data_IF_532570324656
#
_entry.id   IF_532570324656
#
_cell.length_a   1.000
_cell.length_b   1.000
_cell.length_c   1.000
_cell.angle_alpha   90.00
_cell.angle_beta   90.00
_cell.angle_gamma   90.00
#
_symmetry.space_group_name_H-M   'P 1'
#
loop_
_entity.id
_entity.type
_entity.pdbx_description
1 polymer ?
#
# COMPACT_ATOMS: atom_id res chain seq x y z
N UNK A 1 3.98 -0.97 17.38
CA UNK A 1 2.78 -0.15 17.37
C UNK A 1 3.26 1.11 17.36
N UNK A 2 1.53 1.23 16.29
CA UNK A 2 1.53 2.81 16.00
C UNK A 2 1.09 3.22 17.16
N UNK A 3 1.92 4.51 17.53
CA UNK A 3 1.85 5.70 18.70
C UNK A 3 0.03 6.37 18.21
N UNK A 4 -1.14 5.71 18.25
CA UNK A 4 -2.37 6.43 18.48
C UNK A 4 -2.04 7.28 19.55
N UNK A 5 -2.92 8.69 19.78
CA UNK A 5 -3.11 8.89 20.66
C UNK A 5 -4.56 8.46 21.06
N UNK A 6 -3.85 7.77 22.62
CA UNK A 6 -5.09 6.56 23.03
C UNK A 6 -6.31 7.79 23.62
N UNK A 7 -5.51 9.16 23.98
CA UNK A 7 -7.03 10.25 24.75
C UNK A 7 -7.97 10.46 23.28
N UNK A 8 -7.49 10.82 22.04
CA UNK A 8 -8.57 10.90 20.83
C UNK A 8 -9.56 9.49 20.44
N UNK A 9 -8.57 8.45 20.68
CA UNK A 9 -9.24 7.10 20.49
C UNK A 9 -10.43 6.86 21.67
N UNK A 10 -9.85 6.78 22.48
CA UNK A 10 -11.06 6.71 23.88
C UNK A 10 -11.73 7.86 23.74
N UNK A 11 -11.76 9.08 23.42
CA UNK A 11 -12.42 9.92 23.15
C UNK A 11 -13.80 9.79 22.03
N UNK A 12 -12.72 9.41 21.00
CA UNK A 12 -13.56 8.83 19.80
C UNK A 12 -14.82 7.82 19.46
N UNK A 13 -13.99 6.41 21.01
CA UNK A 13 -15.20 5.57 21.17
C UNK A 13 -15.80 5.73 22.17
N UNK A 14 -15.69 6.91 22.68
CA UNK A 14 -17.14 7.18 23.80
C UNK A 14 -18.04 7.57 23.14
N UNK A 15 -17.69 8.94 22.33
CA UNK A 15 -18.78 9.50 21.00
C UNK A 15 -19.26 8.60 20.11
N UNK A 16 -18.65 7.47 19.47
CA UNK A 16 -18.88 6.84 18.65
C UNK A 16 -20.54 5.38 19.67
N UNK A 17 -20.05 4.90 21.10
CA UNK A 17 -20.86 4.16 21.96
C UNK A 17 -22.08 4.97 22.26
N UNK A 18 -21.97 6.37 22.59
CA UNK A 18 -22.89 7.16 22.42
C UNK A 18 -23.90 7.34 21.43
N UNK A 19 -23.17 7.42 20.45
CA UNK A 19 -24.23 7.68 19.51
C UNK A 19 -24.74 6.41 18.44
N UNK A 20 -24.32 5.52 18.49
CA UNK A 20 -24.66 3.90 18.50
C UNK A 20 -26.04 3.39 19.14
N UNK A 21 -25.61 3.68 20.60
CA UNK A 21 -27.02 3.73 21.49
C UNK A 21 -28.10 4.22 20.95
N UNK A 22 -28.02 5.73 20.93
CA UNK A 22 -29.37 6.61 20.24
C UNK A 22 -29.56 5.75 18.27
N UNK A 23 -28.59 5.30 17.80
CA UNK A 23 -29.28 4.35 16.26
C UNK A 23 -30.08 4.17 16.79
N UNK A 24 -29.34 2.71 17.85
CA UNK A 24 -29.77 1.51 18.01
C UNK A 24 -31.97 1.52 19.23
N UNK A 25 -31.59 2.57 19.85
CA UNK A 25 -32.77 3.10 20.44
C UNK A 25 -34.10 3.71 19.49
N UNK A 26 -33.51 4.34 18.75
CA UNK A 26 -34.11 5.17 17.21
C UNK A 26 -34.18 3.89 16.32
N UNK A 27 -34.24 2.94 15.93
CA UNK A 27 -34.52 0.90 15.43
C UNK A 27 -36.15 1.42 14.49
N UNK A 28 -37.17 1.53 15.19
CA UNK A 28 -38.38 1.61 14.81
C UNK A 28 -38.92 2.46 13.59
N UNK A 29 -38.28 3.96 14.57
CA UNK A 29 -38.40 5.44 13.37
C UNK A 29 -37.36 5.33 12.31
N UNK A 30 -36.12 4.85 12.48
CA UNK A 30 -35.25 4.13 10.99
C UNK A 30 -36.00 3.93 10.27
N UNK A 31 -36.40 2.67 10.36
CA UNK A 31 -37.20 1.47 9.66
C UNK A 31 -38.46 2.38 8.81
N UNK A 32 -39.47 2.98 9.89
CA UNK A 32 -40.15 3.76 9.44
C UNK A 32 -39.76 4.39 8.22
N UNK A 33 -38.65 5.18 8.47
CA UNK A 33 -37.87 6.31 7.48
C UNK A 33 -37.82 5.53 6.24
N UNK A 34 -37.18 4.32 6.42
CA UNK A 34 -36.91 3.65 5.14
C UNK A 34 -38.08 3.22 4.49
N UNK A 35 -39.23 2.89 5.15
CA UNK A 35 -40.58 2.18 4.14
C UNK A 35 -41.31 3.44 3.43
N UNK A 36 -41.11 4.88 4.27
CA UNK A 36 -41.36 5.99 3.34
C UNK A 36 -40.92 6.68 2.39
N UNK A 37 -39.45 6.59 2.66
CA UNK A 37 -38.29 7.01 1.29
C UNK A 37 -38.60 6.08 0.41
N UNK A 38 -38.81 4.65 0.59
CA UNK A 38 -38.93 4.01 -0.65
C UNK A 38 -40.41 3.74 -1.33
N UNK A 39 -40.98 4.67 -0.29
CA UNK A 39 -42.64 4.60 -0.80
C UNK A 39 -43.68 3.45 -0.99
N UNK A 40 -43.27 2.22 -0.16
CA UNK A 40 -43.79 1.19 0.20
C UNK A 40 -43.17 0.01 1.17
N UNK A 41 -43.33 -1.06 1.67
CA UNK A 41 -42.96 -2.22 2.93
C UNK A 41 -43.71 -1.44 4.04
N UNK A 42 -44.35 -2.79 4.70
CA UNK A 42 -44.71 -2.59 6.01
C UNK A 42 -43.16 -3.11 6.39
N UNK A 43 -42.66 -2.75 7.85
CA UNK A 43 -41.69 -3.13 8.33
C UNK A 43 -41.99 -4.68 9.27
N UNK A 44 -41.65 -5.49 8.88
CA UNK A 44 -41.70 -6.47 9.35
C UNK A 44 -41.03 -6.76 11.10
N UNK A 45 -39.78 -6.47 11.06
CA UNK A 45 -38.83 -6.58 11.94
C UNK A 45 -37.92 -5.80 11.44
N UNK A 46 -36.96 -5.30 12.47
CA UNK A 46 -35.44 -4.93 12.25
C UNK A 46 -34.56 -6.67 12.40
N UNK A 47 -34.11 -6.82 11.62
CA UNK A 47 -33.40 -8.13 11.33
C UNK A 47 -32.25 -7.93 12.54
N UNK A 48 -31.21 -7.60 11.82
CA UNK A 48 -30.27 -7.67 12.84
C UNK A 48 -29.08 -5.78 11.93
N UNK A 49 -28.35 -5.68 13.22
CA UNK A 49 -27.13 -4.26 12.74
C UNK A 49 -25.90 -5.59 12.51
N UNK A 50 -25.39 -4.98 11.76
CA UNK A 50 -23.47 -5.34 11.58
C UNK A 50 -23.04 -3.93 11.22
N UNK A 51 -21.32 -4.23 11.51
CA UNK A 51 -20.34 -3.10 11.82
C UNK A 51 -19.58 -3.25 10.88
N UNK A 52 -18.89 -2.43 9.61
CA UNK A 52 -17.86 -2.08 9.29
C UNK A 52 -16.98 -1.71 9.74
N UNK A 53 -15.84 -1.25 8.67
CA UNK A 53 -14.64 -0.28 9.65
C UNK A 53 -15.37 0.98 9.93
N UNK A 54 -16.06 1.43 8.85
CA UNK A 54 -16.31 2.73 8.84
C UNK A 54 -18.06 3.34 9.15
N UNK A 55 -18.95 2.07 8.86
CA UNK A 55 -19.76 1.96 9.06
C UNK A 55 -20.73 1.31 10.17
N UNK A 56 -21.85 1.30 10.37
CA UNK A 56 -23.20 0.51 10.75
C UNK A 56 -24.27 0.54 9.65
N UNK A 57 -24.08 -1.13 9.58
CA UNK A 57 -25.77 -1.02 8.72
C UNK A 57 -26.89 -1.96 9.58
N UNK A 58 -27.82 -1.43 9.05
CA UNK A 58 -29.29 -1.73 9.86
C UNK A 58 -29.64 -2.27 8.55
N UNK A 59 -30.02 -4.09 8.78
CA UNK A 59 -30.83 -4.77 7.74
C UNK A 59 -32.81 -4.49 8.23
N UNK A 60 -33.10 -4.36 7.67
CA UNK A 60 -34.98 -3.81 7.90
C UNK A 60 -35.50 -5.14 6.89
N UNK A 61 -36.56 -5.57 7.31
CA UNK A 61 -37.11 -6.50 6.73
C UNK A 61 -38.48 -6.30 6.59
N UNK A 62 -38.96 -6.35 5.45
CA UNK A 62 -40.38 -5.89 5.26
C UNK A 62 -41.40 -7.50 4.80
N UNK A 63 -42.34 -7.04 4.97
CA UNK A 63 -43.66 -7.69 5.50
C UNK A 63 -44.18 -7.67 4.03
N UNK A 64 -44.79 -9.11 3.35
CA UNK A 64 -44.79 -9.56 2.03
C UNK A 64 -43.63 -9.61 1.07
N UNK A 65 -44.15 -9.68 -0.38
CA UNK A 65 -43.08 -9.49 -1.32
C UNK A 65 -42.26 -8.36 -1.34
N UNK A 66 -42.00 -7.33 -0.46
CA UNK A 66 -41.18 -6.48 -0.85
C UNK A 66 -39.57 -6.41 -0.59
N UNK A 67 -38.84 -6.11 -1.60
CA UNK A 67 -37.45 -6.40 -0.93
C UNK A 67 -36.88 -5.88 0.14
N UNK A 68 -36.12 -7.08 1.00
CA UNK A 68 -35.36 -6.08 2.38
C UNK A 68 -34.41 -4.81 1.92
N UNK A 69 -34.49 -3.96 2.60
CA UNK A 69 -32.89 -2.78 2.73
C UNK A 69 -32.17 -2.80 3.63
N UNK A 70 -31.36 -2.08 3.31
CA UNK A 70 -29.92 -1.92 4.48
C UNK A 70 -30.01 -0.48 4.19
N UNK A 71 -30.07 -0.09 5.59
CA UNK A 71 -29.77 1.46 5.97
C UNK A 71 -28.14 1.81 6.09
N UNK A 72 -27.28 2.89 6.14
CA UNK A 72 -25.96 2.66 6.35
C UNK A 72 -25.47 4.31 6.60
N UNK A 73 -24.87 4.43 8.12
CA UNK A 73 -24.49 5.23 8.62
C UNK A 73 -22.80 4.97 9.29
N UNK A 74 -22.77 6.40 8.77
CA UNK A 74 -20.95 6.32 9.41
C UNK A 74 -20.97 6.56 10.78
N UNK A 75 -19.81 6.19 11.04
CA UNK A 75 -19.51 5.98 12.57
C UNK A 75 -19.34 7.62 13.17
N UNK A 76 -20.52 8.12 13.87
CA UNK A 76 -19.59 9.27 14.71
C UNK A 76 -18.27 9.15 15.32
N UNK A 77 -17.64 9.85 15.99
CA UNK A 77 -16.62 9.71 16.87
C UNK A 77 -15.61 9.02 15.87
N UNK A 78 -15.53 7.70 15.32
CA UNK A 78 -14.36 7.25 14.41
C UNK A 78 -14.39 7.47 12.99
N UNK A 79 -15.15 8.13 12.32
CA UNK A 79 -14.77 7.82 10.89
C UNK A 79 -14.95 10.19 10.75
N UNK A 80 -13.89 10.24 9.89
CA UNK A 80 -13.60 11.18 9.28
C UNK A 80 -14.68 11.66 8.26
N UNK A 81 -15.09 12.75 7.80
CA UNK A 81 -15.51 13.26 6.54
C UNK A 81 -16.89 12.63 6.21
N UNK A 82 -17.46 12.38 7.15
CA UNK A 82 -18.56 11.51 7.46
C UNK A 82 -19.43 11.73 5.82
N UNK A 83 -19.80 12.93 5.89
CA UNK A 83 -20.93 13.18 4.37
C UNK A 83 -20.36 12.72 3.18
N UNK A 84 -18.82 12.51 2.92
CA UNK A 84 -18.06 12.98 1.82
C UNK A 84 -18.01 11.06 1.14
N UNK A 85 -18.09 10.26 2.66
CA UNK A 85 -18.25 9.19 2.53
C UNK A 85 -19.58 8.63 2.03
N UNK A 86 -21.05 9.23 2.43
CA UNK A 86 -21.91 8.73 1.97
C UNK A 86 -22.06 8.85 0.91
N UNK A 87 -21.51 10.15 0.06
CA UNK A 87 -22.05 10.92 -1.16
C UNK A 87 -21.11 9.55 -2.33
N UNK A 88 -19.61 9.32 -1.65
CA UNK A 88 -18.90 8.70 -2.68
C UNK A 88 -19.12 6.73 -2.51
N UNK A 89 -20.20 6.49 -1.61
CA UNK A 89 -20.56 5.20 -1.45
C UNK A 89 -20.59 4.59 -3.52
N UNK A 90 -19.77 3.37 -2.87
CA UNK A 90 -19.78 2.62 -4.14
C UNK A 90 -20.25 1.23 -3.82
N UNK A 91 -21.16 0.11 -4.42
CA UNK A 91 -21.33 -1.09 -4.24
C UNK A 91 -20.02 -2.25 -4.65
N UNK A 92 -20.10 -2.65 -4.09
CA UNK A 92 -19.14 -3.93 -4.47
C UNK A 92 -18.60 -4.55 -3.21
N UNK A 93 -17.89 -5.37 -3.39
CA UNK A 93 -17.22 -6.13 -2.29
C UNK A 93 -15.33 -6.35 -3.24
N UNK A 94 -14.94 -6.14 -1.30
CA UNK A 94 -13.36 -6.06 -2.09
C UNK A 94 -12.90 -7.11 -2.67
N UNK A 95 -11.91 -7.01 -3.85
CA UNK A 95 -11.44 -7.79 -4.48
C UNK A 95 -10.55 -9.00 -3.57
N UNK A 96 -9.88 -8.45 -2.51
CA UNK A 96 -9.02 -9.25 -1.41
C UNK A 96 -10.02 -10.01 -1.21
N UNK A 97 -11.49 -10.33 -0.83
CA UNK A 97 -12.38 -11.37 -0.05
C UNK A 97 -12.47 -12.36 -1.03
N UNK A 98 -12.60 -12.26 -2.54
CA UNK A 98 -12.49 -13.19 -3.14
C UNK A 98 -11.11 -13.83 -3.20
N UNK A 99 -9.89 -13.22 -3.26
CA UNK A 99 -8.22 -13.85 -3.32
C UNK A 99 -8.10 -14.78 -2.19
N UNK A 100 -8.48 -14.44 -1.22
CA UNK A 100 -8.04 -14.76 -0.31
C UNK A 100 -8.97 -16.09 0.81
N UNK A 101 -8.11 -16.84 1.06
CA UNK A 101 -8.41 -18.37 1.78
C UNK A 101 -9.95 -17.77 2.34
N UNK A 102 -11.40 -18.55 2.25
CA UNK A 102 -12.62 -18.35 3.17
C UNK A 102 -11.83 -18.03 4.53
N UNK A 103 -12.07 -17.62 5.52
CA UNK A 103 -11.98 -17.93 7.11
C UNK A 103 -13.17 -17.35 8.07
N UNK A 104 -13.43 -18.15 9.10
CA UNK A 104 -14.65 -17.05 9.85
C UNK A 104 -13.67 -16.49 10.79
N UNK A 105 -12.54 -17.12 11.10
CA UNK A 105 -11.96 -15.26 12.27
C UNK A 105 -11.22 -14.54 10.63
N UNK A 106 -11.54 -13.39 11.38
CA UNK A 106 -11.30 -12.58 10.72
C UNK A 106 -10.05 -11.58 11.10
N UNK A 107 -9.68 -11.82 12.17
CA UNK A 107 -8.14 -11.86 12.59
C UNK A 107 -7.22 -12.95 11.97
N UNK A 108 -7.59 -13.97 10.98
CA UNK A 108 -6.35 -14.61 10.57
C UNK A 108 -5.90 -13.79 9.17
N UNK A 109 -4.70 -14.08 9.01
CA UNK A 109 -3.50 -13.65 8.53
C UNK A 109 -4.04 -13.54 7.11
N UNK A 110 -4.16 -12.55 6.20
CA UNK A 110 -4.58 -12.97 4.62
C UNK A 110 -3.90 -13.75 3.77
N UNK A 111 -4.53 -15.35 3.27
CA UNK A 111 -3.45 -16.28 2.74
C UNK A 111 -4.46 -16.42 1.63
N UNK A 112 -3.25 -15.82 0.24
CA UNK A 112 -4.01 -16.43 -0.96
C UNK A 112 -4.63 -17.93 -1.12
N UNK A 113 -5.91 -17.71 -1.44
CA UNK A 113 -6.71 -18.98 -1.72
C UNK A 113 -6.11 -19.99 -2.96
N UNK A 114 -5.53 -20.71 -2.57
CA UNK A 114 -4.88 -22.11 -3.88
C UNK A 114 -6.03 -22.38 -4.68
N UNK A 115 -7.50 -22.09 -4.25
CA UNK A 115 -8.59 -22.98 -5.18
C UNK A 115 -9.29 -21.66 -6.18
N UNK A 116 -8.09 -20.77 -6.34
CA UNK A 116 -9.24 -19.51 -7.06
C UNK A 116 -8.85 -19.84 -8.64
N UNK A 117 -9.69 -20.54 -9.58
CA UNK A 117 -9.71 -20.50 -10.02
C UNK A 117 -8.64 -19.27 -11.58
N UNK A 118 -7.91 -19.70 -12.62
CA UNK A 118 -6.96 -18.94 -13.44
C UNK A 118 -8.08 -17.65 -14.06
N UNK A 119 -9.19 -18.48 -14.47
CA UNK A 119 -10.13 -17.58 -14.96
C UNK A 119 -10.65 -16.01 -14.36
N UNK A 120 -10.78 -16.71 -13.07
CA UNK A 120 -11.59 -15.69 -11.85
C UNK A 120 -10.57 -14.31 -12.15
N UNK A 121 -8.84 -14.98 -12.14
CA UNK A 121 -7.69 -14.13 -11.87
C UNK A 121 -7.68 -13.36 -12.97
N UNK A 122 -7.72 -14.10 -14.33
CA UNK A 122 -7.49 -13.14 -15.43
C UNK A 122 -8.66 -12.55 -16.10
N UNK A 123 -10.00 -12.64 -15.71
CA UNK A 123 -10.47 -11.21 -15.39
C UNK A 123 -10.15 -9.86 -14.50
N UNK A 124 -9.89 -10.20 -13.64
CA UNK A 124 -9.27 -9.12 -12.82
C UNK A 124 -8.16 -8.55 -13.07
N UNK A 125 -7.24 -9.84 -13.61
CA UNK A 125 -6.02 -8.82 -13.96
C UNK A 125 -6.23 -8.03 -14.98
N UNK A 126 -7.16 -8.69 -15.86
CA UNK A 126 -7.53 -7.62 -17.62
C UNK A 126 -7.13 -6.71 -16.76
N UNK A 127 -8.65 -6.00 -16.09
CA UNK A 127 -8.66 -4.71 -15.58
C UNK A 127 -7.34 -3.75 -15.03
N UNK A 128 -6.94 -4.90 -13.62
CA UNK A 128 -5.97 -3.94 -12.90
C UNK A 128 -4.96 -3.98 -14.54
N UNK A 129 -4.27 -4.49 -15.03
CA UNK A 129 -2.96 -4.23 -15.92
C UNK A 129 -3.73 -2.78 -16.85
N UNK A 130 -4.71 -2.75 -17.27
CA UNK A 130 -5.19 -1.79 -18.15
C UNK A 130 -5.37 -0.49 -16.76
N UNK A 131 -5.89 -0.66 -16.02
CA UNK A 131 -5.71 0.78 -14.74
C UNK A 131 -3.99 0.79 -14.71
N UNK A 132 -3.23 -0.06 -14.68
CA UNK A 132 -1.65 0.00 -14.86
C UNK A 132 -1.23 0.58 -15.65
N UNK A 133 -1.62 0.58 -16.86
CA UNK A 133 -1.53 1.39 -18.11
C UNK A 133 -2.05 2.59 -18.33
N UNK A 134 -3.37 3.16 -17.66
CA UNK A 134 -3.39 3.85 -17.97
C UNK A 134 -2.81 5.15 -17.00
N UNK A 135 -2.28 4.84 -15.46
CA UNK A 135 -1.66 5.20 -14.64
C UNK A 135 -0.34 5.68 -15.19
N UNK A 136 0.21 4.75 -15.69
CA UNK A 136 1.76 4.77 -16.48
C UNK A 136 1.99 5.73 -17.53
N UNK A 137 0.65 6.05 -17.94
CA UNK A 137 0.74 7.17 -18.74
C UNK A 137 0.45 8.50 -18.43
N UNK A 138 0.03 8.79 -17.33
CA UNK A 138 0.45 10.21 -16.28
C UNK A 138 1.76 10.54 -16.34
N UNK A 139 2.03 11.64 -17.23
CA UNK A 139 3.45 12.03 -16.81
C UNK A 139 3.54 13.42 -16.25
N UNK A 140 4.49 13.31 -15.46
CA UNK A 140 4.61 14.57 -14.57
C UNK A 140 6.43 15.30 -14.60
N UNK A 141 6.62 16.43 -14.28
CA UNK A 141 7.98 16.72 -14.68
C UNK A 141 8.81 16.91 -13.01
N UNK A 142 8.55 16.67 -12.39
CA UNK A 142 8.61 16.43 -11.05
C UNK A 142 8.06 15.21 -9.96
N UNK A 143 8.46 14.67 -9.24
CA UNK A 143 9.00 13.67 -7.88
C UNK A 143 7.70 14.64 -6.98
N UNK A 144 6.86 14.27 -6.28
CA UNK A 144 5.65 15.14 -5.13
C UNK A 144 4.43 14.97 -4.81
N UNK A 145 3.95 15.46 -4.02
CA UNK A 145 2.40 15.45 -4.26
C UNK A 145 1.96 16.14 -5.35
N UNK A 146 1.02 15.53 -5.99
CA UNK A 146 -0.08 15.83 -7.11
C UNK A 146 -0.79 16.51 -6.38
N UNK A 147 -1.52 17.88 -7.17
CA UNK A 147 -2.98 18.77 -6.73
C UNK A 147 -2.94 19.00 -8.14
N UNK A 148 -4.64 19.60 -7.96
CA UNK A 148 -5.44 20.50 -8.92
C UNK A 148 -4.62 21.52 -9.09
N UNK A 149 -4.61 22.25 -10.08
CA UNK A 149 -4.18 23.65 -10.37
C UNK A 149 -5.10 24.27 -10.76
N UNK A 150 -5.09 25.83 -10.14
CA UNK A 150 -6.26 26.56 -11.07
C UNK A 150 -6.25 27.10 -12.49
N UNK A 151 -5.38 26.99 -13.01
CA UNK A 151 -5.30 27.93 -14.61
C UNK A 151 -6.14 26.92 -15.08
N UNK A 152 -6.93 25.44 -15.14
CA UNK A 152 -7.82 25.20 -16.12
C UNK A 152 -8.10 24.04 -15.20
N UNK A 153 -9.14 23.85 -15.10
CA UNK A 153 -10.03 22.85 -14.34
C UNK A 153 -9.90 21.07 -15.37
N UNK A 154 -9.55 20.45 -14.04
CA UNK A 154 -9.06 18.95 -14.08
C UNK A 154 -7.80 18.86 -14.76
N UNK A 155 -6.73 20.08 -14.51
CA UNK A 155 -5.04 20.43 -14.57
C UNK A 155 -4.51 19.66 -13.26
N UNK A 156 -3.68 18.56 -13.30
CA UNK A 156 -2.92 18.63 -12.43
C UNK A 156 -1.50 18.62 -12.35
N UNK A 157 -1.16 18.90 -11.85
CA UNK A 157 0.67 19.05 -11.39
C UNK A 157 1.16 18.79 -9.94
N UNK A 158 2.34 18.83 -9.82
CA UNK A 158 3.30 18.74 -8.77
C UNK A 158 3.83 19.14 -8.06
N UNK A 159 2.80 20.19 -7.15
CA UNK A 159 2.81 21.45 -6.24
C UNK A 159 3.44 21.40 -4.77
N UNK A 160 3.86 19.89 -4.52
CA UNK A 160 4.06 19.89 -2.86
C UNK A 160 5.24 18.96 -3.03
N UNK A 161 6.01 18.42 -1.80
CA UNK A 161 6.93 17.77 -1.37
C UNK A 161 5.89 16.40 -1.19
N UNK A 162 6.82 15.26 -1.49
CA UNK A 162 6.01 13.71 -1.83
C UNK A 162 5.63 13.40 0.03
N UNK A 163 3.83 12.87 -0.03
CA UNK A 163 3.94 12.12 1.28
C UNK A 163 3.46 10.63 1.33
N UNK A 164 4.66 9.98 1.83
CA UNK A 164 4.29 8.83 1.23
C UNK A 164 4.01 7.94 2.57
N UNK A 165 3.50 6.47 2.15
CA UNK A 165 3.28 5.71 3.34
C UNK A 165 4.20 5.25 4.43
N UNK A 166 5.48 5.20 3.51
CA UNK A 166 7.22 4.63 4.63
C UNK A 166 6.98 6.14 5.06
N UNK A 167 6.57 7.46 4.72
CA UNK A 167 7.16 8.51 5.75
C UNK A 167 5.77 8.67 6.95
N UNK A 168 4.74 8.38 6.61
CA UNK A 168 3.98 8.09 7.57
C UNK A 168 4.40 6.93 8.78
N UNK A 169 4.58 6.11 8.47
CA UNK A 169 4.77 4.88 9.29
C UNK A 169 6.09 5.41 10.09
N UNK A 170 7.18 6.12 9.49
CA UNK A 170 8.38 6.49 10.08
C UNK A 170 7.79 7.54 11.21
N UNK A 171 7.17 8.32 10.87
CA UNK A 171 6.53 9.77 12.34
C UNK A 171 6.29 8.89 12.79
N UNK A 172 4.88 8.27 12.76
CA UNK A 172 3.60 7.47 13.61
C UNK A 172 4.17 6.35 14.59
N UNK A 173 5.76 5.83 14.13
CA UNK A 173 5.79 4.25 14.93
C UNK A 173 7.59 3.92 15.20
N UNK A 174 8.32 4.97 14.68
CA UNK A 174 9.30 5.35 14.57
C UNK A 174 10.14 6.62 15.65
N UNK A 175 9.94 6.96 15.95
CA UNK A 175 10.23 8.17 16.89
C UNK A 175 11.03 9.06 15.54
N UNK A 176 10.95 8.96 14.71
CA UNK A 176 11.73 9.34 13.37
C UNK A 176 11.70 11.02 13.26
N UNK A 177 12.87 11.88 13.42
CA UNK A 177 12.49 13.40 13.55
C UNK A 177 11.64 14.17 12.21
N UNK A 178 10.25 14.38 12.28
CA UNK A 178 9.61 14.70 10.64
C UNK A 178 10.54 15.93 10.23
N UNK A 179 11.41 16.89 11.11
CA UNK A 179 11.62 17.84 10.03
C UNK A 179 12.67 17.48 9.73
N UNK A 180 13.49 16.23 9.38
CA UNK A 180 14.26 15.32 8.19
C UNK A 180 13.90 15.01 7.23
N UNK A 181 12.18 15.74 6.96
CA UNK A 181 11.34 14.67 5.86
C UNK A 181 12.14 15.90 4.85
N UNK A 182 11.97 15.71 3.45
CA UNK A 182 11.56 16.81 2.46
C UNK A 182 10.96 17.90 3.17
N UNK A 183 11.16 18.95 2.29
CA UNK A 183 10.09 19.87 2.38
C UNK A 183 9.64 20.60 1.28
N UNK A 184 10.38 20.68 0.12
CA UNK A 184 10.00 20.16 -1.09
C UNK A 184 10.06 19.04 -2.02
N UNK A 185 9.35 19.24 -3.75
CA UNK A 185 9.60 18.23 -4.71
C UNK A 185 10.82 17.69 -4.91
N UNK A 186 11.27 17.09 -5.51
CA UNK A 186 12.76 16.63 -6.45
C UNK A 186 12.19 16.58 -7.83
N UNK A 187 13.50 17.47 -8.11
CA UNK A 187 13.68 17.65 -9.97
C UNK A 187 14.58 16.58 -10.29
N UNK A 188 14.52 15.65 -9.99
CA UNK A 188 15.64 14.42 -10.39
C UNK A 188 15.00 12.96 -9.48
N UNK A 189 15.21 11.80 -10.11
CA UNK A 189 14.98 10.33 -9.22
C UNK A 189 16.21 10.20 -8.26
N UNK A 190 17.52 10.49 -8.72
CA UNK A 190 18.59 10.19 -8.13
C UNK A 190 18.48 11.08 -6.63
N UNK A 191 18.60 12.37 -6.80
CA UNK A 191 17.74 12.88 -5.92
C UNK A 191 17.37 12.77 -4.77
N UNK A 192 16.03 12.14 -5.26
CA UNK A 192 15.21 11.30 -4.12
C UNK A 192 15.43 9.87 -4.02
N UNK A 193 16.08 9.07 -4.39
CA UNK A 193 16.55 8.12 -4.31
C UNK A 193 17.68 8.06 -2.87
N UNK A 194 18.83 9.14 -2.82
CA UNK A 194 19.35 9.29 -2.41
C UNK A 194 18.21 10.12 -0.83
N UNK A 195 17.70 10.94 -1.33
CA UNK A 195 16.76 10.97 -0.16
C UNK A 195 16.06 10.00 0.82
N UNK A 196 15.72 8.63 0.19
CA UNK A 196 15.18 7.63 0.48
C UNK A 196 16.37 6.64 1.68
N UNK A 197 17.61 6.55 0.89
CA UNK A 197 18.89 6.11 1.62
C UNK A 197 19.29 7.09 2.82
N UNK A 198 19.15 8.17 2.56
CA UNK A 198 19.35 9.18 4.23
C UNK A 198 18.17 9.13 5.04
N UNK A 199 16.98 8.29 4.45
CA UNK A 199 16.63 8.36 5.42
C UNK A 199 15.86 6.62 6.54
N UNK A 200 16.36 6.32 5.33
CA UNK A 200 17.14 4.76 5.96
C UNK A 200 17.91 5.22 7.16
N UNK A 201 19.18 5.93 6.95
CA UNK A 201 20.07 5.61 8.01
C UNK A 201 19.78 6.82 8.80
N UNK A 202 19.13 7.44 9.01
CA UNK A 202 17.94 8.26 9.99
C UNK A 202 17.43 7.31 10.56
N UNK A 203 16.49 6.39 10.40
CA UNK A 203 16.17 5.63 10.94
C UNK A 203 16.65 4.79 11.79
N UNK A 204 17.65 3.98 11.05
CA UNK A 204 18.75 3.57 11.81
C UNK A 204 18.71 3.90 13.05
N UNK A 205 19.28 5.66 13.40
CA UNK A 205 19.70 5.81 14.82
C UNK A 205 18.84 6.31 15.40
N UNK A 206 17.56 6.42 15.03
CA UNK A 206 16.40 7.33 16.14
C UNK A 206 15.76 6.11 16.53
N UNK A 207 15.39 5.41 16.34
CA UNK A 207 14.99 4.37 16.53
C UNK A 207 15.08 3.53 17.76
N UNK A 208 14.92 3.71 19.17
CA UNK A 208 15.89 3.24 20.19
C UNK A 208 15.99 1.55 20.04
N UNK A 209 14.58 1.14 19.92
CA UNK A 209 14.49 -0.58 20.10
C UNK A 209 14.69 -1.26 18.82
N UNK A 210 15.47 -0.65 17.35
CA UNK A 210 15.07 -1.20 16.43
C UNK A 210 16.37 -2.73 16.45
N UNK A 211 16.85 -3.16 16.99
CA UNK A 211 17.97 -4.00 16.99
C UNK A 211 18.05 -4.92 17.97
N UNK A 212 18.08 -5.85 17.84
CA UNK A 212 17.48 -7.22 18.97
C UNK A 212 18.91 -7.33 20.03
N UNK A 213 19.88 -7.05 18.98
CA UNK A 213 20.99 -7.98 19.18
C UNK A 213 22.03 -7.38 18.83
N UNK A 214 23.63 -7.45 19.01
CA UNK A 214 24.80 -7.45 18.81
C UNK A 214 24.99 -7.13 16.86
N UNK A 215 24.58 -8.44 17.22
CA UNK A 215 25.08 -8.96 15.40
C UNK A 215 23.79 -8.66 14.66
N UNK A 216 22.40 -8.76 14.82
CA UNK A 216 21.45 -7.22 14.26
C UNK A 216 21.74 -6.52 14.01
N UNK A 217 22.14 -5.63 14.89
CA UNK A 217 22.89 -4.03 15.18
C UNK A 217 23.71 -3.55 13.61
N UNK A 218 24.92 -4.92 13.98
CA UNK A 218 26.03 -4.76 12.58
C UNK A 218 25.60 -5.33 11.34
N UNK A 219 24.28 -5.95 11.66
CA UNK A 219 23.67 -6.36 10.32
C UNK A 219 23.15 -5.29 9.57
N UNK A 220 22.21 -5.00 10.06
CA UNK A 220 21.66 -3.28 9.78
C UNK A 220 22.04 -2.33 9.59
N UNK A 221 23.25 -2.13 10.30
CA UNK A 221 24.14 -1.01 10.03
C UNK A 221 24.67 -1.11 8.71
N UNK A 222 25.43 -2.67 8.49
CA UNK A 222 25.99 -2.78 7.16
C UNK A 222 25.20 -2.52 5.81
N UNK A 223 23.86 -3.35 6.02
CA UNK A 223 22.77 -2.97 5.34
C UNK A 223 22.27 -1.97 4.44
N UNK A 224 22.59 -0.66 5.59
CA UNK A 224 21.72 0.23 4.93
C UNK A 224 23.00 1.10 4.62
N UNK A 225 23.95 0.98 4.71
CA UNK A 225 25.30 1.45 4.55
C UNK A 225 25.27 1.03 3.25
N UNK A 226 25.71 -0.21 2.80
CA UNK A 226 25.79 -0.67 1.53
C UNK A 226 24.31 0.00 0.65
N UNK A 227 23.51 -0.38 1.15
CA UNK A 227 22.29 0.40 0.57
C UNK A 227 22.07 1.74 -0.25
N UNK A 228 23.02 2.68 1.11
CA UNK A 228 23.19 3.83 0.05
C UNK A 228 23.90 4.22 -1.07
N UNK A 229 25.03 3.00 -1.33
CA UNK A 229 25.57 3.17 -2.11
C UNK A 229 25.14 2.50 -4.12
N UNK A 230 23.96 2.20 -3.23
CA UNK A 230 23.11 1.67 -4.53
C UNK A 230 22.12 2.58 -5.21
N UNK A 231 21.72 3.49 -4.15
CA UNK A 231 21.10 4.07 -4.71
C UNK A 231 21.51 5.42 -5.80
N UNK A 232 22.24 6.20 -6.23
CA UNK A 232 22.80 6.38 -7.41
C UNK A 232 22.70 5.68 -8.38
N UNK A 233 23.34 4.14 -7.85
CA UNK A 233 23.18 3.34 -9.37
C UNK A 233 22.61 2.56 -10.45
N UNK A 234 21.29 2.29 -9.14
CA UNK A 234 20.04 2.10 -9.60
C UNK A 234 18.95 2.72 -10.18
N UNK A 235 19.34 4.45 -10.41
CA UNK A 235 18.45 5.44 -10.73
C UNK A 235 18.25 5.07 -12.00
N UNK A 236 17.57 4.96 -12.65
CA UNK A 236 16.93 5.19 -14.50
C UNK A 236 16.46 6.76 -14.67
N UNK A 237 16.07 7.05 -15.92
CA UNK A 237 15.39 8.22 -16.04
C UNK A 237 15.44 8.89 -15.33
N UNK A 238 16.95 9.75 -14.90
CA UNK A 238 17.21 10.95 -14.05
C UNK A 238 16.28 11.87 -13.46
N UNK A 239 16.04 12.70 -14.99
CA UNK A 239 15.49 13.82 -15.37
C UNK A 239 13.49 13.44 -15.52
N UNK A 240 12.98 12.49 -15.69
CA UNK A 240 12.35 11.92 -15.21
C UNK A 240 11.64 11.41 -16.79
N UNK A 241 9.93 11.48 -17.63
CA UNK A 241 9.22 11.93 -16.73
C UNK A 241 8.93 11.11 -15.90
N UNK A 242 8.32 11.42 -14.74
CA UNK A 242 8.12 10.57 -13.34
C UNK A 242 6.45 10.51 -13.74
N UNK A 243 5.92 9.76 -12.71
CA UNK A 243 5.08 8.45 -12.90
C UNK A 243 3.96 8.51 -11.77
N UNK A 244 2.98 8.43 -12.00
CA UNK A 244 2.06 8.70 -11.28
C UNK A 244 2.32 7.16 -10.50
N UNK A 245 2.27 7.09 -9.18
CA UNK A 245 2.78 5.65 -8.18
C UNK A 245 1.56 5.77 -6.69
N UNK A 246 0.83 5.03 -6.52
CA UNK A 246 0.20 4.76 -5.45
C UNK A 246 0.64 3.24 -4.68
N UNK A 247 1.99 3.29 -3.71
CA UNK A 247 2.08 2.11 -3.06
C UNK A 247 0.86 1.08 -2.40
N UNK A 248 -0.30 1.58 -2.10
CA UNK A 248 -1.38 0.74 -1.62
C UNK A 248 -2.73 0.13 -2.48
N UNK A 249 -1.92 0.57 -3.76
CA UNK A 249 -2.85 0.20 -4.98
C UNK A 249 -2.85 -1.41 -4.73
N UNK A 250 -3.87 -1.86 -3.95
CA UNK A 250 -3.75 -3.38 -3.80
C UNK A 250 -5.33 -3.59 -3.94
N UNK A 251 -5.79 -5.11 -3.77
CA UNK A 251 -6.75 -6.12 -4.25
C UNK A 251 -8.01 -5.52 -2.52
N UNK A 252 -7.30 -4.65 -1.34
CA UNK A 252 -8.33 -4.56 -0.45
C UNK A 252 -8.83 -3.13 -0.71
N UNK A 253 -8.38 -2.62 -1.73
CA UNK A 253 -8.85 -1.16 -2.08
C UNK A 253 -9.82 -1.15 -3.32
N UNK A 254 -9.79 -2.26 -4.00
CA UNK A 254 -10.64 -2.39 -5.09
C UNK A 254 -11.91 -3.26 -5.05
N UNK A 255 -13.10 -2.67 -5.10
CA UNK A 255 -14.29 -3.06 -5.11
C UNK A 255 -14.61 -3.53 -6.68
N UNK A 256 -15.43 -4.76 -6.30
CA UNK A 256 -15.34 -5.54 -7.85
C UNK A 256 -17.43 -5.89 -7.94
N UNK A 257 -18.19 -6.37 -8.67
CA UNK A 257 -19.39 -6.61 -8.71
C UNK A 257 -18.63 -8.03 -8.33
N UNK A 258 -19.62 -8.97 -7.54
CA UNK A 258 -19.59 -10.12 -7.22
C UNK A 258 -20.04 -11.17 -8.81
N UNK A 259 -20.68 -10.70 -9.17
CA UNK A 259 -21.37 -11.91 -10.14
C UNK A 259 -20.35 -11.87 -11.47
N UNK A 260 -20.59 -10.70 -11.48
CA UNK A 260 -19.17 -10.13 -13.09
C UNK A 260 -17.56 -10.19 -12.73
N UNK A 261 -17.36 -9.96 -12.00
CA UNK A 261 -16.12 -9.49 -11.32
C UNK A 261 -15.68 -8.09 -11.98
N UNK A 262 -16.71 -7.08 -12.66
CA UNK A 262 -16.01 -6.27 -13.25
C UNK A 262 -16.07 -5.42 -11.77
N UNK A 263 -14.56 -4.82 -11.75
CA UNK A 263 -14.05 -3.46 -11.27
C UNK A 263 -15.35 -2.56 -11.15
N UNK A 264 -16.11 -1.80 -9.51
CA UNK A 264 -16.54 -0.99 -9.92
C UNK A 264 -15.49 0.25 -8.89
N UNK A 265 -14.96 0.28 -8.11
CA UNK A 265 -14.05 1.53 -7.44
C UNK A 265 -12.56 0.87 -7.33
N UNK A 266 -11.67 1.87 -7.40
CA UNK A 266 -10.73 1.95 -6.56
C UNK A 266 -10.72 2.91 -5.99
N UNK A 267 -10.00 2.52 -4.86
CA UNK A 267 -10.20 3.53 -3.45
C UNK A 267 -9.00 3.71 -2.80
N UNK A 268 -8.71 4.40 -1.99
CA UNK A 268 -7.83 4.48 -0.93
C UNK A 268 -6.97 4.68 -1.54
N UNK A 269 -6.57 5.96 -3.02
CA UNK A 269 -5.71 6.48 -3.41
C UNK A 269 -4.57 7.21 -2.53
N UNK A 270 -5.23 7.50 -1.44
CA UNK A 270 -4.33 8.50 0.10
C UNK A 270 -2.42 7.75 -0.63
N UNK A 271 -1.69 8.42 0.21
CA UNK A 271 -0.19 8.41 -0.15
C UNK A 271 0.28 8.14 -1.41
N UNK A 272 -0.87 8.21 -2.82
CA UNK A 272 -0.21 9.16 -4.06
C UNK A 272 0.88 10.12 -4.70
N UNK A 273 1.59 9.87 -5.37
CA UNK A 273 2.20 10.87 -5.72
C UNK A 273 3.11 10.89 -7.05
N UNK A 274 3.49 11.38 -7.47
CA UNK A 274 4.69 11.35 -8.93
C UNK A 274 5.89 11.22 -8.47
N UNK A 275 6.72 9.95 -9.38
CA UNK A 275 7.63 9.06 -8.29
C UNK A 275 8.63 8.58 -9.85
N UNK A 276 9.53 7.95 -9.43
CA UNK A 276 10.33 7.46 -10.71
C UNK A 276 9.84 6.65 -11.49
N UNK A 277 10.55 6.83 -12.18
CA UNK A 277 9.64 6.05 -13.38
C UNK A 277 9.37 4.14 -12.96
N UNK A 278 10.96 4.14 -12.74
CA UNK A 278 10.71 2.56 -12.39
C UNK A 278 10.12 2.27 -11.22
N UNK A 279 9.26 2.63 -10.49
CA UNK A 279 8.29 2.49 -9.35
C UNK A 279 7.24 1.73 -10.07
N UNK A 280 6.26 2.74 -11.10
CA UNK A 280 5.44 2.80 -11.85
C UNK A 280 5.41 1.49 -12.93
N UNK A 281 6.53 0.59 -13.10
CA UNK A 281 7.06 -0.47 -13.87
C UNK A 281 7.39 -1.77 -12.85
N UNK A 282 6.96 -1.87 -12.29
CA UNK A 282 7.31 -3.02 -11.30
C UNK A 282 6.34 -3.77 -11.10
N UNK A 283 6.80 -5.16 -10.81
CA UNK A 283 5.53 -6.10 -10.22
C UNK A 283 5.00 -5.71 -8.93
N UNK A 284 3.39 -6.04 -9.54
CA UNK A 284 2.60 -5.58 -8.16
C UNK A 284 3.17 -6.65 -6.95
N UNK A 285 3.46 -5.95 -6.06
CA UNK A 285 3.97 -6.28 -5.19
C UNK A 285 2.36 -7.13 -4.08
N UNK A 286 1.24 -7.30 -4.49
CA UNK A 286 0.15 -7.55 -3.45
C UNK A 286 -0.46 -8.72 -4.29
N UNK A 287 0.57 -9.83 -6.16
CA UNK A 287 -0.20 -10.88 -6.67
C UNK A 287 -0.15 -12.00 -5.31
N UNK A 288 0.18 -11.90 -4.14
CA UNK A 288 0.30 -13.11 -3.06
C UNK A 288 -0.25 -12.28 -2.21
N UNK A 289 -1.32 -11.32 -2.33
CA UNK A 289 -1.94 -10.28 -1.40
C UNK A 289 -1.10 -9.48 0.05
N UNK A 290 -0.26 -9.67 0.27
CA UNK A 290 1.05 -9.61 0.90
C UNK A 290 2.52 -9.31 0.13
N UNK A 291 2.98 -8.44 0.71
CA UNK A 291 4.42 -7.95 0.13
C UNK A 291 5.14 -9.03 0.61
N UNK A 292 6.68 -9.22 -0.26
CA UNK A 292 7.72 -9.93 0.82
C UNK A 292 7.86 -9.56 2.19
N UNK A 293 8.05 -8.49 2.64
CA UNK A 293 8.29 -8.19 3.92
C UNK A 293 7.12 -8.66 4.91
N UNK A 294 6.31 -8.91 4.78
CA UNK A 294 4.96 -8.79 5.44
C UNK A 294 5.26 -11.17 5.42
N UNK A 295 5.53 -11.73 4.20
CA UNK A 295 5.95 -12.74 4.05
C UNK A 295 7.23 -13.60 5.12
N UNK A 296 8.17 -12.83 4.95
CA UNK A 296 9.48 -12.59 5.74
C UNK A 296 9.16 -12.69 7.39
N UNK A 297 7.65 -11.91 7.85
CA UNK A 297 7.67 -12.23 8.81
C UNK A 297 6.93 -13.00 9.32
N UNK A 298 6.20 -13.49 8.31
CA UNK A 298 5.27 -14.85 8.88
C UNK A 298 6.14 -15.62 8.95
N UNK A 299 7.43 -16.33 8.79
CA UNK A 299 8.72 -17.29 8.71
C UNK A 299 8.26 -17.50 7.73
N UNK A 300 8.04 -17.54 6.40
CA UNK A 300 8.42 -18.39 5.12
C UNK A 300 9.60 -18.04 4.85
N UNK A 301 9.94 -18.48 3.61
CA UNK A 301 11.75 -18.18 3.28
C UNK A 301 11.22 -17.11 1.94
N UNK A 302 12.48 -16.47 1.21
CA UNK A 302 11.96 -15.54 -0.09
C UNK A 302 12.20 -16.49 -0.98
N UNK A 303 12.43 -17.45 -1.16
CA UNK A 303 12.58 -19.05 -1.85
C UNK A 303 11.85 -18.76 -2.33
N UNK A 304 10.17 -19.58 -1.23
CA UNK A 304 9.12 -19.82 -1.40
C UNK A 304 8.25 -18.79 -2.01
N UNK A 305 8.59 -17.47 -1.36
CA UNK A 305 7.95 -16.39 -2.00
C UNK A 305 8.05 -15.81 -4.09
N UNK A 306 9.20 -16.08 -3.61
CA UNK A 306 9.49 -16.16 -5.27
C UNK A 306 9.19 -17.60 -6.17
N UNK A 307 9.43 -18.34 -5.15
CA UNK A 307 8.41 -19.36 -6.37
C UNK A 307 6.95 -19.09 -6.51
N UNK A 308 6.31 -19.10 -5.16
CA UNK A 308 4.56 -18.84 -5.63
C UNK A 308 4.33 -17.70 -6.62
N UNK A 309 4.90 -16.69 -6.44
CA UNK A 309 4.90 -15.17 -6.82
C UNK A 309 5.04 -14.85 -8.75
N UNK A 310 5.89 -15.65 -8.90
CA UNK A 310 6.39 -16.06 -10.30
C UNK A 310 5.52 -16.67 -11.23
N UNK A 311 4.83 -17.64 -10.80
CA UNK A 311 3.41 -17.67 -11.61
C UNK A 311 2.52 -16.88 -11.90
N UNK A 312 2.31 -15.98 -10.55
CA UNK A 312 1.53 -15.33 -10.54
C UNK A 312 1.73 -14.04 -11.89
N UNK A 313 2.94 -13.60 -11.47
CA UNK A 313 3.70 -12.54 -11.99
C UNK A 313 3.65 -12.71 -13.65
N UNK A 314 3.58 -14.13 -14.22
CA UNK A 314 3.88 -14.58 -15.62
C UNK A 314 2.37 -14.02 -16.06
N UNK A 315 1.32 -14.46 -14.94
CA UNK A 315 -0.14 -14.46 -15.36
C UNK A 315 -0.46 -13.30 -15.89
N UNK A 316 -0.16 -11.86 -14.91
CA UNK A 316 -0.29 -10.69 -14.53
C UNK A 316 0.18 -10.33 -15.83
N UNK A 317 1.63 -10.58 -16.61
CA UNK A 317 2.10 -10.50 -17.06
C UNK A 317 1.69 -10.42 -18.64
N UNK A 318 0.90 -11.28 -18.66
CA UNK A 318 0.19 -12.14 -19.94
C UNK A 318 -1.29 -11.16 -20.02
N UNK A 319 -1.81 -10.68 -19.23
CA UNK A 319 -3.06 -9.95 -19.42
C UNK A 319 -2.79 -8.70 -19.29
N UNK A 320 -1.29 -7.93 -19.16
CA UNK A 320 -1.06 -6.58 -19.75
C UNK A 320 -0.37 -6.97 -20.69
N UNK A 321 0.46 -7.51 -21.51
CA UNK A 321 0.60 -7.47 -22.82
C UNK A 321 -0.78 -8.01 -23.94
N UNK A 322 -1.55 -8.68 -23.44
CA UNK A 322 -2.99 -8.45 -24.32
C UNK A 322 -3.65 -6.80 -24.46
N UNK A 323 -3.48 -6.44 -22.99
CA UNK A 323 -4.14 -5.06 -23.11
C UNK A 323 -3.29 -3.82 -23.58
N UNK A 324 -1.66 -4.00 -23.43
CA UNK A 324 -1.09 -3.19 -24.55
C UNK A 324 -1.09 -3.44 -26.00
N UNK A 325 -1.39 -4.95 -26.49
CA UNK A 325 -1.63 -5.25 -27.66
C UNK A 325 -3.15 -4.53 -28.32
N UNK A 326 -4.09 -4.34 -27.38
CA UNK A 326 -5.12 -4.08 -28.00
C UNK A 326 -4.83 -2.49 -27.96
N UNK A 327 -4.53 -1.75 -26.80
CA UNK A 327 -4.59 -0.05 -26.82
C UNK A 327 -3.58 0.35 -27.72
N UNK A 328 -2.33 0.01 -28.08
CA UNK A 328 -0.60 0.77 -28.46
C UNK A 328 -0.61 -0.37 -30.09
N UNK A 329 -2.08 -0.75 -30.51
CA UNK A 329 -1.78 -1.09 -31.94
C UNK A 329 -0.84 -0.48 -33.33
N UNK A 330 -1.43 0.86 -32.65
CA UNK A 330 -0.68 2.38 -33.71
C UNK A 330 0.75 2.74 -33.41
N UNK A 331 1.47 2.37 -32.61
CA UNK A 331 2.88 2.61 -32.17
C UNK A 331 3.67 1.88 -31.55
N UNK A 332 4.53 0.90 -32.48
CA UNK A 332 5.45 -0.09 -32.79
C UNK A 332 6.33 0.47 -31.70
N UNK A 333 6.56 1.70 -31.54
CA UNK A 333 8.17 2.27 -30.80
C UNK A 333 7.63 2.63 -29.77
N UNK A 334 6.52 2.80 -29.00
CA UNK A 334 6.29 2.96 -27.76
C UNK A 334 6.76 1.61 -26.59
N UNK A 335 7.85 2.11 -25.48
CA UNK A 335 8.38 0.77 -24.90
C UNK A 335 7.39 0.52 -24.17
N UNK A 336 7.00 -0.90 -23.83
CA UNK A 336 5.78 -1.73 -23.33
C UNK A 336 6.41 -1.97 -21.91
N UNK A 337 5.24 -1.47 -21.05
CA UNK A 337 5.89 -1.90 -19.90
C UNK A 337 5.48 -2.99 -19.01
N UNK A 338 4.87 -4.19 -19.88
CA UNK A 338 5.18 -5.42 -19.84
C UNK A 338 6.64 -5.74 -19.90
N UNK A 339 7.21 -5.46 -20.79
CA UNK A 339 8.73 -5.85 -20.97
C UNK A 339 9.67 -4.88 -19.96
N UNK A 340 9.58 -3.74 -19.44
CA UNK A 340 10.52 -3.50 -18.83
C UNK A 340 9.75 -3.86 -16.72
N UNK A 341 8.88 -4.64 -16.73
CA UNK A 341 8.27 -5.16 -15.72
C UNK A 341 9.26 -6.52 -15.47
N UNK A 342 9.17 -7.24 -16.52
CA UNK A 342 9.64 -8.52 -16.76
C UNK A 342 10.92 -8.54 -16.48
N UNK A 343 11.65 -7.57 -17.20
CA UNK A 343 13.76 -7.15 -16.92
C UNK A 343 13.82 -6.59 -15.78
N UNK A 344 12.51 -5.85 -14.69
CA UNK A 344 12.64 -5.20 -13.67
C UNK A 344 12.56 -6.15 -12.42
N UNK A 345 12.35 -7.32 -12.49
CA UNK A 345 12.15 -8.65 -11.98
C UNK A 345 13.49 -9.15 -12.39
N UNK A 346 13.40 -9.87 -13.19
CA UNK A 346 14.39 -10.64 -13.71
C UNK A 346 16.17 -10.07 -13.51
N UNK A 347 16.45 -8.58 -13.49
CA UNK A 347 17.47 -8.39 -12.74
C UNK A 347 17.70 -7.88 -11.54
N UNK A 348 16.40 -8.01 -10.96
CA UNK A 348 16.31 -7.31 -9.79
C UNK A 348 16.28 -6.58 -9.21
N UNK A 349 15.93 -5.48 -10.01
CA UNK A 349 16.14 -3.88 -10.21
C UNK A 349 14.63 -3.99 -9.44
N UNK A 350 13.56 -4.22 -9.51
CA UNK A 350 12.24 -4.39 -8.34
C UNK A 350 12.63 -4.51 -6.97
N UNK A 351 13.64 -5.19 -6.51
CA UNK A 351 13.93 -5.80 -5.06
C UNK A 351 14.55 -4.33 -4.73
N UNK A 352 15.38 -3.66 -5.57
CA UNK A 352 15.96 -2.51 -4.69
C UNK A 352 14.65 -1.52 -4.79
N UNK A 353 14.14 -1.13 -5.71
CA UNK A 353 12.71 -0.25 -5.46
C UNK A 353 11.69 -0.32 -4.31
N UNK A 354 11.61 -2.19 -4.14
CA UNK A 354 11.00 -2.70 -3.41
C UNK A 354 11.34 -2.02 -1.91
N UNK A 355 12.89 -2.48 -1.85
CA UNK A 355 13.48 -2.11 -0.27
C UNK A 355 13.43 -0.53 -0.23
N UNK A 356 13.89 0.47 -1.32
CA UNK A 356 13.64 1.74 -1.04
C UNK A 356 12.88 2.63 -0.47
N UNK A 357 11.35 1.93 -0.50
CA UNK A 357 10.50 2.27 0.04
C UNK A 357 9.75 1.52 1.31
N UNK A 358 10.40 0.57 1.82
CA UNK A 358 9.65 0.26 3.03
C UNK A 358 11.38 0.41 4.13
N UNK A 359 11.18 1.50 4.82
CA UNK A 359 12.51 1.69 5.62
C UNK A 359 12.26 0.78 7.36
N UNK A 360 11.34 0.18 7.24
CA UNK A 360 11.00 -1.04 8.41
C UNK A 360 12.05 -2.31 7.70
N UNK A 361 11.76 -2.53 6.74
CA UNK A 361 12.17 -3.81 6.05
C UNK A 361 13.24 -3.68 5.19
N UNK A 362 13.90 -2.42 4.62
CA UNK A 362 15.50 -2.29 3.76
C UNK A 362 15.84 -3.50 4.05
N UNK A 363 16.78 -3.77 5.35
CA UNK A 363 17.82 -4.47 5.95
C UNK A 363 17.14 -5.97 5.34
N UNK A 364 15.79 -6.77 6.11
CA UNK A 364 15.47 -7.73 5.11
C UNK A 364 15.65 -8.00 3.90
N UNK A 365 14.90 -7.40 3.07
CA UNK A 365 15.09 -7.33 1.47
C UNK A 365 16.36 -7.20 1.09
N UNK A 366 17.43 -6.88 1.75
CA UNK A 366 18.67 -6.40 1.14
C UNK A 366 19.56 -7.78 1.15
N UNK A 367 19.58 -8.64 2.36
CA UNK A 367 20.12 -9.54 2.60
C UNK A 367 19.60 -11.16 2.07
N UNK A 368 18.26 -10.92 1.74
CA UNK A 368 17.54 -11.99 1.01
C UNK A 368 17.84 -12.09 -0.40
N UNK A 369 18.03 -10.38 -1.08
CA UNK A 369 17.98 -10.21 -2.88
C UNK A 369 19.12 -9.86 -2.69
N UNK A 370 19.13 -8.27 -2.14
CA UNK A 370 20.53 -7.19 -2.73
C UNK A 370 21.56 -7.78 -2.22
N UNK A 371 22.24 -8.46 -1.29
CA UNK A 371 23.74 -9.18 -1.23
C UNK A 371 24.12 -9.92 -2.34
N UNK A 372 22.73 -10.86 -2.67
CA UNK A 372 23.41 -11.62 -4.37
C UNK A 372 23.94 -10.95 -5.07
N UNK A 373 22.85 -10.43 -5.50
CA UNK A 373 22.72 -9.05 -6.80
C UNK A 373 24.06 -7.95 -7.00
N UNK A 374 24.06 -7.70 -5.89
CA UNK A 374 24.93 -6.32 -5.92
C UNK A 374 25.94 -6.80 -5.17
N UNK A 375 26.39 -7.70 -4.52
CA UNK A 375 27.66 -8.36 -3.72
C UNK A 375 27.98 -9.64 -3.88
N UNK A 376 27.38 -10.42 -4.54
CA UNK A 376 27.53 -11.63 -5.01
C UNK A 376 27.84 -12.83 -3.74
N UNK A 377 26.33 -12.26 -3.06
CA UNK A 377 26.91 -13.14 -1.07
C UNK A 377 27.84 -12.67 -0.51
N UNK A 378 28.67 -11.70 -0.67
CA UNK A 378 29.64 -11.04 -0.03
C UNK A 378 29.43 -9.61 0.82
N UNK A 379 28.48 -9.12 0.90
CA UNK A 379 28.21 -7.38 1.43
C UNK A 379 28.91 -8.17 2.87
N UNK A 380 29.60 -7.06 3.68
CA UNK A 380 30.16 -7.01 4.88
C UNK A 380 30.94 -6.35 4.86
N UNK A 381 31.81 -6.01 6.19
CA UNK A 381 32.10 -4.65 7.07
C UNK A 381 33.06 -4.51 6.26
N UNK A 382 33.71 -4.75 5.50
CA UNK A 382 34.95 -4.64 4.74
C UNK A 382 34.67 -4.13 3.27
N UNK A 383 33.54 -3.72 3.11
CA UNK A 383 32.80 -3.22 1.60
C UNK A 383 32.33 -1.68 2.08
N UNK A 384 32.40 -0.92 3.26
CA UNK A 384 32.25 -0.27 3.88
C UNK A 384 33.59 0.84 3.82
N UNK A 385 33.10 2.20 3.65
CA UNK A 385 33.97 3.22 3.56
C UNK A 385 34.41 3.41 5.16
N UNK A 386 35.63 3.58 5.22
CA UNK A 386 36.99 3.51 6.51
C UNK A 386 35.87 4.41 7.49
N UNK A 387 35.71 5.62 6.95
CA UNK A 387 34.69 6.35 7.78
C UNK A 387 33.39 6.19 8.66
N UNK A 388 32.71 4.90 7.63
CA UNK A 388 31.64 4.56 8.14
C UNK A 388 31.58 3.45 8.89
N UNK A 389 32.73 2.36 8.32
CA UNK A 389 33.65 1.34 8.99
C UNK A 389 33.99 1.67 10.55
N UNK A 390 34.87 2.73 10.97
CA UNK A 390 34.77 3.71 12.28
C UNK A 390 33.83 3.18 12.93
N UNK A 391 32.80 4.01 12.44
CA UNK A 391 31.46 4.23 13.10
C UNK A 391 30.22 3.28 13.84
N UNK A 392 30.91 1.57 13.43
CA UNK A 392 30.03 0.47 13.21
C UNK A 392 29.80 0.20 14.84
N UNK A 393 31.36 0.08 15.35
CA UNK A 393 30.96 -0.53 17.35
C UNK A 393 30.79 0.41 18.17
N UNK A 394 30.91 1.59 17.62
CA UNK A 394 30.37 3.04 18.56
C UNK A 394 28.30 3.11 18.11
N UNK A 395 27.79 2.70 17.19
CA UNK A 395 26.79 2.57 16.97
C UNK A 395 25.59 1.25 17.78
N UNK A 396 27.02 0.10 17.31
CA UNK A 396 26.57 -1.39 18.24
C UNK A 396 26.33 -0.79 19.64
N UNK A 397 27.49 -0.16 20.31
CA UNK A 397 27.18 0.15 21.67
C UNK A 397 26.46 1.04 22.02
N UNK A 398 25.60 2.19 21.35
CA UNK A 398 24.48 3.20 21.50
C UNK A 398 23.23 2.28 21.69
N UNK A 399 23.21 1.14 20.29
CA UNK A 399 21.93 0.26 20.12
C UNK A 399 21.38 -0.76 21.71
N UNK A 400 22.62 -0.82 21.97
CA UNK A 400 22.75 -1.83 22.86
C UNK A 400 22.56 -1.11 24.26
N UNK A 401 22.61 0.13 24.51
CA UNK A 401 22.63 0.94 25.82
C UNK A 401 21.63 1.46 25.61
N UNK A 402 20.60 1.58 24.38
CA UNK A 402 18.98 1.98 24.44
C UNK A 402 18.14 0.95 24.68
N UNK A 403 18.44 -0.33 24.53
CA UNK A 403 17.96 -1.56 24.75
C UNK A 403 17.51 -1.77 26.22
N UNK A 404 18.65 -1.43 26.86
CA UNK A 404 18.90 -1.83 28.61
C UNK A 404 18.22 -0.41 29.04
N UNK A 405 18.07 0.39 28.46
CA UNK A 405 17.18 1.34 29.28
C UNK A 405 16.10 1.56 28.90
#
# INVERSE_FOLDING_TARGET
MTSVDEIAEDKGETEWIAWKDRVLDSMDEIATFVAHRRQGGDPDRIVHYYRGSFNICIHIKFKDTFPDAVIRFTKAGVTALRDEKVEKEIEGIHLSDILKKPTANREEKEIPNPDVHDTTLNIVYRQIADFTLQLYNLDFTHIGAISEVVEGANTWAVTGRPLTHNMNELATSTGYPINRFPTERFSSANEYFKSLADKHLVHLHTQRNLTSDPKDARRRYIARHLFQQLAARNCINENGPFKFFCDDLRPANILVNSETLQITAVLELEFTNAMPTQFAYDPPWWLLLVGPDTWLERGYTMEDFVAQYTPRLKQFLYALEQIEAEKCRKKSNVQRISKLMRNSWTSGESWFNFAARKSLDVDAIFYHQLHMIYYGGKANVDLLDDKVREGLESFVRMKMEQKAA
#
